data_IF_774800073661
#
_entry.id   IF_774800073661
#
_cell.length_a   1.000
_cell.length_b   1.000
_cell.length_c   1.000
_cell.angle_alpha   90.00
_cell.angle_beta   90.00
_cell.angle_gamma   90.00
#
_symmetry.space_group_name_H-M   'P 1'
#
loop_
_entity.id
_entity.type
_entity.pdbx_description
1 polymer ?
#
# COMPACT_ATOMS: atom_id res chain seq x y z
N UNK A 1 -18.00 3.42 -43.86
CA UNK A 1 -19.05 4.09 -42.67
C UNK A 1 -18.91 2.86 -41.57
N UNK A 2 -18.69 1.27 -41.93
CA UNK A 2 -18.71 0.31 -41.12
C UNK A 2 -17.01 0.55 -40.16
N UNK A 3 -16.16 0.96 -40.51
CA UNK A 3 -15.03 0.75 -39.58
C UNK A 3 -15.03 1.89 -38.64
N UNK A 4 -15.48 3.28 -38.93
CA UNK A 4 -15.49 3.85 -37.83
C UNK A 4 -16.10 3.43 -36.54
N UNK A 5 -17.11 2.72 -36.60
CA UNK A 5 -18.07 2.34 -35.12
C UNK A 5 -17.19 1.27 -34.08
N UNK A 6 -16.04 0.16 -35.13
CA UNK A 6 -15.41 -0.88 -34.10
C UNK A 6 -14.21 -0.10 -34.08
N UNK A 7 -14.01 0.60 -34.23
CA UNK A 7 -12.78 1.55 -33.54
C UNK A 7 -12.80 2.73 -32.45
N UNK A 8 -14.23 3.25 -32.41
CA UNK A 8 -14.73 4.00 -31.43
C UNK A 8 -14.69 2.82 -30.20
N UNK A 9 -15.42 1.86 -30.26
CA UNK A 9 -16.12 1.29 -29.40
C UNK A 9 -14.84 0.45 -28.47
N UNK A 10 -13.39 -0.09 -29.24
CA UNK A 10 -12.06 -0.60 -29.16
C UNK A 10 -11.76 0.49 -28.42
N UNK A 11 -11.77 1.71 -28.42
CA UNK A 11 -10.66 3.30 -27.70
C UNK A 11 -11.88 3.45 -26.41
N UNK A 12 -12.95 3.19 -26.73
CA UNK A 12 -13.51 3.09 -25.33
C UNK A 12 -13.55 2.15 -24.12
N UNK A 13 -13.38 0.61 -24.75
CA UNK A 13 -12.99 0.13 -24.25
C UNK A 13 -11.60 0.07 -23.34
N UNK A 14 -10.65 0.26 -24.20
CA UNK A 14 -9.67 0.55 -22.97
C UNK A 14 -9.40 1.37 -22.16
N UNK A 15 -9.81 2.74 -22.75
CA UNK A 15 -10.04 3.96 -21.81
C UNK A 15 -10.80 3.45 -20.70
N UNK A 16 -12.14 2.96 -20.51
CA UNK A 16 -12.47 2.25 -18.84
C UNK A 16 -11.55 1.25 -18.59
N UNK A 17 -10.68 0.51 -19.03
CA UNK A 17 -9.77 -0.16 -18.66
C UNK A 17 -8.71 0.57 -17.62
N UNK A 18 -8.50 1.36 -18.30
CA UNK A 18 -7.28 2.21 -17.48
C UNK A 18 -7.72 3.18 -16.47
N UNK A 19 -9.11 3.52 -16.59
CA UNK A 19 -9.70 4.39 -15.45
C UNK A 19 -10.04 3.21 -14.26
N UNK A 20 -10.59 2.15 -14.09
CA UNK A 20 -10.96 1.20 -13.81
C UNK A 20 -9.68 0.48 -12.73
N UNK A 21 -8.67 0.43 -13.57
CA UNK A 21 -7.43 -0.16 -13.16
C UNK A 21 -6.52 1.12 -12.18
N UNK A 22 -7.22 2.23 -12.09
CA UNK A 22 -6.50 3.66 -11.12
C UNK A 22 -7.39 3.87 -9.89
N UNK A 23 -8.53 2.85 -9.93
CA UNK A 23 -9.49 2.71 -8.31
C UNK A 23 -8.82 1.49 -7.18
N UNK A 24 -7.70 1.15 -7.37
CA UNK A 24 -6.76 0.27 -6.24
C UNK A 24 -6.87 1.31 -5.26
N UNK A 25 -8.19 0.77 -4.04
CA UNK A 25 -8.27 1.20 -2.94
C UNK A 25 -7.28 0.38 -2.50
N UNK A 26 -6.76 1.16 -1.29
CA UNK A 26 -6.09 0.54 -0.22
C UNK A 26 -6.76 0.83 1.79
N UNK A 27 -6.74 0.01 2.19
CA UNK A 27 -7.46 0.06 3.32
C UNK A 27 -6.82 -0.70 4.00
N UNK A 28 -6.07 0.38 5.19
CA UNK A 28 -5.23 0.01 6.19
C UNK A 28 -6.07 0.36 7.63
N UNK A 29 -5.82 -0.55 8.82
CA UNK A 29 -6.35 -1.00 9.93
C UNK A 29 -5.79 -1.81 10.93
N UNK A 30 -6.21 -1.47 12.01
CA UNK A 30 -5.64 -2.22 13.22
C UNK A 30 -6.84 -3.31 13.47
N UNK A 31 -5.92 -4.61 13.57
CA UNK A 31 -7.48 -5.38 14.02
C UNK A 31 -6.91 -5.55 15.33
N UNK A 32 -7.02 -5.96 16.39
CA UNK A 32 -6.51 -6.11 18.21
C UNK A 32 -4.98 -5.64 17.60
N UNK A 33 -3.63 -6.62 17.46
CA UNK A 33 -2.70 -6.37 17.50
C UNK A 33 -1.77 -6.67 16.88
N UNK A 34 -2.74 -6.78 15.28
CA UNK A 34 -2.53 -6.27 14.00
C UNK A 34 -2.35 -5.53 12.94
N UNK A 35 -1.63 -5.08 12.07
CA UNK A 35 -1.81 -4.23 11.26
C UNK A 35 -2.34 -4.88 9.74
N UNK A 36 -3.54 -4.58 9.60
CA UNK A 36 -4.23 -5.51 8.38
C UNK A 36 -4.30 -4.54 7.43
N UNK A 37 -3.43 -5.05 6.21
CA UNK A 37 -3.20 -4.22 4.92
C UNK A 37 -4.53 -5.18 3.57
N UNK A 38 -5.41 -4.39 3.08
CA UNK A 38 -6.26 -4.73 2.38
C UNK A 38 -5.80 -3.80 0.82
N UNK A 39 -5.66 -4.91 -0.37
CA UNK A 39 -5.75 -4.38 -1.40
C UNK A 39 -7.17 -4.62 -2.21
N UNK A 40 -7.65 -4.11 -2.29
CA UNK A 40 -9.11 -3.60 -3.10
C UNK A 40 -8.78 -3.26 -4.85
N UNK A 41 -8.69 -4.83 -5.27
CA UNK A 41 -8.87 -4.31 -6.55
C UNK A 41 -9.63 -5.13 -7.63
N UNK A 42 -9.61 -4.81 -9.21
CA UNK A 42 -10.69 -5.73 -9.87
C UNK A 42 -10.40 -6.51 -10.62
N UNK A 43 -11.13 -8.09 -9.46
CA UNK A 43 -10.71 -9.28 -9.79
C UNK A 43 -9.49 -10.11 -8.86
N UNK A 44 -8.95 -9.10 -8.01
CA UNK A 44 -8.17 -9.23 -6.54
C UNK A 44 -8.00 -8.77 -5.28
N UNK A 45 -8.47 -9.52 -4.24
CA UNK A 45 -8.08 -8.68 -3.12
C UNK A 45 -6.85 -9.37 -2.73
N UNK A 46 -6.31 -8.45 -1.93
CA UNK A 46 -5.03 -9.20 -0.94
C UNK A 46 -5.36 -8.59 0.16
N UNK A 47 -5.32 -9.21 0.61
CA UNK A 47 -5.00 -9.01 2.44
C UNK A 47 -4.09 -9.16 2.96
N UNK A 48 -2.82 -8.37 3.47
CA UNK A 48 -1.90 -8.73 4.63
C UNK A 48 -1.95 -8.87 6.03
N UNK A 49 -1.99 -9.54 6.67
CA UNK A 49 -1.65 -8.91 8.31
C UNK A 49 -1.00 -9.73 8.92
N UNK A 50 0.04 -8.03 9.78
CA UNK A 50 1.08 -8.22 10.36
C UNK A 50 1.27 -8.07 11.54
N UNK A 51 1.44 -9.00 12.36
CA UNK A 51 1.54 -8.51 14.18
C UNK A 51 2.19 -7.18 14.17
N UNK A 52 1.96 -6.36 14.92
CA UNK A 52 2.64 -4.99 15.63
C UNK A 52 3.75 -5.02 16.05
N UNK A 53 3.68 -5.94 17.02
CA UNK A 53 5.15 -6.23 17.63
C UNK A 53 6.33 -6.72 17.19
N UNK A 54 6.35 -7.42 15.83
CA UNK A 54 7.46 -7.32 15.45
C UNK A 54 7.95 -6.69 14.32
N UNK A 55 6.93 -5.87 14.48
CA UNK A 55 7.57 -4.51 12.99
C UNK A 55 8.70 -3.68 13.53
N UNK A 56 9.52 -4.15 13.30
CA UNK A 56 11.38 -3.49 13.19
C UNK A 56 11.32 -1.73 12.96
N UNK A 57 10.51 -1.93 11.62
CA UNK A 57 10.57 -0.40 11.13
C UNK A 57 9.70 -0.25 10.08
N UNK A 58 9.40 0.99 9.59
CA UNK A 58 8.17 1.43 8.44
C UNK A 58 9.13 2.37 7.52
N UNK A 59 9.12 2.46 6.67
CA UNK A 59 10.19 3.47 5.54
C UNK A 59 9.86 3.11 4.36
N UNK A 60 10.33 4.13 3.87
CA UNK A 60 10.13 4.83 2.70
C UNK A 60 11.30 4.21 1.54
N UNK A 61 11.29 3.46 0.91
CA UNK A 61 12.62 3.15 -0.01
C UNK A 61 12.25 3.12 -1.65
N UNK A 62 13.32 3.35 -2.72
CA UNK A 62 13.15 3.02 -3.69
C UNK A 62 12.68 1.59 -3.91
N UNK A 63 12.25 1.71 -4.84
CA UNK A 63 11.81 0.09 -5.04
C UNK A 63 12.35 -0.36 -6.29
N UNK A 64 13.36 -0.31 -6.88
CA UNK A 64 14.11 -0.42 -7.78
C UNK A 64 13.40 -0.75 -9.51
N UNK A 65 12.46 0.44 -9.22
CA UNK A 65 11.68 0.58 -10.54
C UNK A 65 11.58 1.96 -11.23
N UNK A 66 12.46 2.25 -12.10
CA UNK A 66 12.11 3.50 -12.66
C UNK A 66 11.19 3.94 -13.57
N UNK A 67 10.51 5.07 -13.48
CA UNK A 67 10.08 5.43 -14.66
C UNK A 67 10.20 6.62 -14.91
N UNK A 68 10.11 7.43 -16.04
CA UNK A 68 10.63 8.91 -16.56
C UNK A 68 12.15 9.07 -15.91
N UNK A 69 13.11 8.54 -15.74
CA UNK A 69 14.22 8.44 -14.83
C UNK A 69 14.02 8.75 -13.38
N UNK A 70 12.98 8.61 -12.77
CA UNK A 70 12.42 8.88 -11.29
C UNK A 70 12.25 7.45 -10.55
N UNK A 71 12.97 6.79 -10.09
CA UNK A 71 12.89 6.09 -9.21
C UNK A 71 11.35 6.20 -8.33
N UNK A 72 10.63 4.81 -8.39
CA UNK A 72 9.35 4.79 -7.93
C UNK A 72 9.32 4.53 -6.44
N UNK A 73 8.67 5.38 -5.35
CA UNK A 73 8.41 4.97 -3.82
C UNK A 73 8.12 3.78 -4.00
N UNK A 74 8.42 3.00 -2.50
CA UNK A 74 7.30 2.22 -1.47
C UNK A 74 7.90 2.07 -0.48
N UNK A 75 6.63 1.58 0.08
CA UNK A 75 6.13 1.22 1.49
C UNK A 75 7.49 0.06 1.89
N UNK A 76 7.99 0.25 2.63
CA UNK A 76 8.68 -0.85 2.91
C UNK A 76 8.15 -1.20 4.88
N UNK A 77 8.11 -2.32 5.14
CA UNK A 77 7.93 -2.81 6.64
C UNK A 77 8.69 -3.86 6.94
N UNK A 78 9.58 -3.41 7.52
CA UNK A 78 10.49 -4.60 7.98
C UNK A 78 10.10 -4.98 9.51
N UNK A 79 10.75 -5.95 9.42
CA UNK A 79 9.92 -6.88 10.87
C UNK A 79 11.62 -7.69 11.39
N UNK A 80 11.16 -8.05 12.98
CA UNK A 80 12.67 -8.20 13.81
C UNK A 80 12.63 -9.13 13.34
N UNK A 81 12.14 -10.45 12.24
CA UNK A 81 12.81 -11.49 11.82
C UNK A 81 13.14 -11.08 11.12
N UNK A 82 13.51 -10.13 10.17
CA UNK A 82 14.34 -10.01 9.25
C UNK A 82 13.61 -10.09 7.87
N UNK A 83 12.30 -10.23 7.91
CA UNK A 83 11.81 -10.12 6.32
C UNK A 83 10.90 -8.48 6.11
N UNK A 84 11.35 -8.47 4.81
CA UNK A 84 10.77 -6.93 4.26
C UNK A 84 9.59 -7.29 3.33
N UNK A 85 8.54 -6.49 4.04
CA UNK A 85 7.23 -6.17 3.18
C UNK A 85 7.20 -4.74 2.39
N UNK A 86 6.90 -4.87 0.80
CA UNK A 86 6.68 -4.24 0.18
C UNK A 86 5.56 -3.77 -0.28
N UNK A 87 5.18 -2.65 -0.08
CA UNK A 87 3.68 -2.17 -0.03
C UNK A 87 3.67 -0.93 -1.36
N UNK A 88 2.34 -0.64 -1.75
CA UNK A 88 2.52 0.46 -2.08
C UNK A 88 3.47 1.12 -3.63
N UNK A 89 3.65 0.28 -3.63
CA UNK A 89 4.86 0.42 -4.97
C UNK A 89 3.79 0.18 -6.46
N UNK A 90 4.73 1.62 -7.15
CA UNK A 90 3.44 2.49 -8.29
C UNK A 90 2.79 4.10 -7.95
N UNK A 91 3.19 4.50 -6.78
CA UNK A 91 2.44 5.43 -5.95
C UNK A 91 3.68 6.87 -5.96
N UNK A 92 3.30 7.69 -6.13
CA UNK A 92 3.74 9.16 -6.01
C UNK A 92 4.06 9.22 -4.36
N UNK A 93 5.56 9.55 -4.01
CA UNK A 93 6.00 10.01 -2.94
C UNK A 93 4.82 11.06 -2.00
N UNK A 94 4.42 11.96 -2.91
CA UNK A 94 3.14 12.87 -1.78
C UNK A 94 2.11 12.29 -1.62
N UNK A 95 1.90 10.55 -1.84
CA UNK A 95 1.20 9.53 -1.89
C UNK A 95 1.39 8.95 -0.68
N UNK A 96 2.43 8.45 -0.94
CA UNK A 96 3.27 7.39 0.27
C UNK A 96 3.74 7.80 1.62
N UNK A 97 3.88 9.38 1.50
CA UNK A 97 5.07 10.16 2.45
C UNK A 97 3.98 9.90 3.74
N UNK A 98 2.81 10.85 3.51
CA UNK A 98 1.63 10.93 4.53
C UNK A 98 1.14 9.22 5.32
N UNK A 99 1.06 8.29 4.81
CA UNK A 99 0.73 7.70 5.01
C UNK A 99 2.22 6.69 5.90
N UNK A 100 2.87 6.87 5.33
CA UNK A 100 3.92 6.38 6.13
C UNK A 100 4.24 6.99 7.40
N UNK A 101 3.73 8.09 7.65
CA UNK A 101 4.28 8.94 8.81
C UNK A 101 2.75 8.42 9.58
N UNK A 102 1.75 8.26 9.20
CA UNK A 102 0.25 8.28 10.50
C UNK A 102 0.41 6.39 10.56
N UNK A 103 1.22 5.52 9.52
CA UNK A 103 1.36 4.42 10.22
C UNK A 103 2.52 4.20 11.18
N UNK A 104 3.49 5.18 11.08
CA UNK A 104 4.19 5.43 11.63
C UNK A 104 3.75 5.49 13.31
N UNK A 105 3.50 6.88 13.68
CA UNK A 105 2.97 7.07 14.56
C UNK A 105 1.99 6.31 15.58
N UNK A 106 0.85 5.63 14.69
CA UNK A 106 0.06 4.59 15.20
C UNK A 106 0.78 3.36 15.66
N UNK A 107 1.95 3.06 14.99
CA UNK A 107 2.14 1.72 15.49
C UNK A 107 2.86 1.98 16.70
N UNK A 108 3.77 3.14 16.66
CA UNK A 108 5.07 3.01 17.93
C UNK A 108 3.85 3.89 19.01
N UNK A 109 2.60 4.85 18.67
CA UNK A 109 2.17 4.85 19.87
C UNK A 109 1.17 3.81 20.76
N UNK A 110 0.88 2.98 19.87
CA UNK A 110 0.21 1.67 20.21
C UNK A 110 1.01 0.62 20.94
N UNK A 111 2.72 0.72 21.13
CA UNK A 111 3.21 0.01 21.33
C UNK A 111 3.82 0.29 22.96
N UNK A 112 4.01 1.99 22.62
CA UNK A 112 3.68 2.66 24.03
C UNK A 112 2.49 2.22 24.95
N UNK A 113 1.79 2.40 24.47
CA UNK A 113 0.26 2.33 25.56
C UNK A 113 0.37 0.54 25.64
N UNK A 114 1.11 -0.20 24.99
CA UNK A 114 1.12 -1.91 25.53
C UNK A 114 1.84 -2.24 26.53
N UNK A 115 2.98 -1.47 26.93
CA UNK A 115 4.07 -1.35 27.53
C UNK A 115 3.43 -1.04 29.28
N UNK A 116 2.42 -0.17 29.13
CA UNK A 116 1.91 0.51 30.53
C UNK A 116 0.98 -0.31 31.12
N UNK A 117 0.09 -1.09 30.26
CA UNK A 117 -0.65 -2.29 31.13
C UNK A 117 -0.02 -3.22 31.90
N UNK A 118 1.46 -3.22 31.50
CA UNK A 118 2.05 -4.43 32.22
C UNK A 118 2.71 -4.32 34.02
N UNK A 119 2.24 -3.53 34.93
CA UNK A 119 3.03 -2.82 36.22
C UNK A 119 1.82 -2.72 36.95
N UNK A 120 0.61 -3.34 36.78
CA UNK A 120 -0.61 -3.45 38.01
C UNK A 120 0.15 -5.04 39.08
#
# INVERSE_FOLDING_TARGET
MMFSVVFSMVGAGVMIVALVAQQRSFVIHFDNRNLVIERHGIGSEKRWSFPVEPIKSLDMADSGMQANGRAWPELQIETTDGRIVRLLTGRMEMQIAPLAAVLHQAIFDKRISSNDSGKQ
#
